data_IF_181018238659
#
_entry.id   IF_181018238659
#
_cell.length_a   1.000
_cell.length_b   1.000
_cell.length_c   1.000
_cell.angle_alpha   90.00
_cell.angle_beta   90.00
_cell.angle_gamma   90.00
#
_symmetry.space_group_name_H-M   'P 1'
#
loop_
_entity.id
_entity.type
_entity.pdbx_description
1 polymer ?
#
# COMPACT_ATOMS: atom_id res chain seq x y z
N UNK A 1 24.06 8.26 4.92
CA UNK A 1 23.84 8.50 3.83
C UNK A 1 24.08 9.65 3.31
N UNK A 2 23.61 10.80 4.06
CA UNK A 2 24.29 12.42 3.87
C UNK A 2 25.77 12.47 4.24
N UNK A 3 26.14 12.16 5.42
CA UNK A 3 27.77 12.45 5.25
C UNK A 3 28.98 12.25 4.49
N UNK A 4 28.44 10.91 3.76
CA UNK A 4 29.59 10.43 2.75
C UNK A 4 29.18 11.42 1.39
N UNK A 5 28.27 12.10 1.42
CA UNK A 5 27.70 12.72 0.20
C UNK A 5 28.25 14.21 0.35
N UNK A 6 28.08 14.72 1.50
CA UNK A 6 28.96 16.05 2.36
C UNK A 6 29.94 16.08 2.65
N UNK A 7 30.86 14.72 2.30
CA UNK A 7 32.06 14.46 2.70
C UNK A 7 32.91 14.89 1.17
N UNK A 8 32.48 14.44 0.37
CA UNK A 8 32.32 14.20 -1.09
C UNK A 8 32.77 15.66 -1.57
N UNK A 9 31.07 16.23 -1.44
CA UNK A 9 31.30 17.99 -1.55
C UNK A 9 32.37 18.94 -1.30
N UNK A 10 33.12 18.38 -0.33
CA UNK A 10 33.76 19.04 0.29
C UNK A 10 35.11 18.85 0.03
N UNK A 11 35.54 17.62 0.13
CA UNK A 11 36.99 17.37 0.21
C UNK A 11 37.29 16.81 -1.62
N UNK A 12 36.53 16.48 -2.54
CA UNK A 12 36.13 15.96 -3.75
C UNK A 12 36.32 17.32 -4.81
N UNK A 13 35.25 17.63 -4.55
CA UNK A 13 34.83 19.30 -5.42
C UNK A 13 35.38 20.30 -4.52
N UNK A 14 35.54 20.39 -3.26
CA UNK A 14 36.14 21.35 -2.92
C UNK A 14 37.48 21.65 -3.56
N UNK A 15 38.27 20.38 -3.07
CA UNK A 15 40.12 20.41 -3.82
C UNK A 15 40.20 20.90 -4.97
N UNK A 16 38.71 20.34 -6.07
CA UNK A 16 39.03 20.82 -7.25
C UNK A 16 39.47 22.71 -7.32
N UNK A 17 38.03 23.10 -6.97
CA UNK A 17 37.98 24.81 -6.98
C UNK A 17 40.08 25.00 -6.54
N UNK A 18 40.49 24.37 -5.35
CA UNK A 18 41.19 24.98 -4.44
C UNK A 18 42.58 24.40 -5.72
N UNK A 19 42.85 23.77 -5.88
CA UNK A 19 43.60 22.86 -7.18
C UNK A 19 43.55 24.41 -7.84
N UNK A 20 42.41 24.25 -8.80
CA UNK A 20 42.53 25.09 -10.44
C UNK A 20 43.06 26.43 -10.04
N UNK A 21 42.93 27.16 -8.66
CA UNK A 21 43.16 28.55 -8.09
C UNK A 21 44.78 28.21 -8.23
N UNK A 22 45.12 27.07 -7.67
CA UNK A 22 46.76 27.08 -7.55
C UNK A 22 47.31 27.07 -8.62
N UNK A 23 46.22 25.97 -9.99
CA UNK A 23 47.13 25.99 -11.65
C UNK A 23 47.63 27.45 -12.19
N UNK A 24 45.95 28.12 -11.68
CA UNK A 24 45.95 29.60 -12.03
C UNK A 24 46.84 30.40 -11.67
N UNK A 25 47.39 30.50 -10.60
CA UNK A 25 48.41 31.12 -9.94
C UNK A 25 49.81 31.14 -10.24
N UNK A 26 50.14 29.60 -10.58
CA UNK A 26 50.87 29.56 -11.12
C UNK A 26 51.37 29.59 -12.75
N UNK A 27 50.33 29.51 -13.75
CA UNK A 27 50.28 29.44 -14.66
C UNK A 27 50.94 31.18 -14.89
N UNK A 28 49.90 32.26 -14.16
CA UNK A 28 50.55 33.69 -14.29
C UNK A 28 51.72 33.73 -13.69
N UNK A 29 52.68 33.18 -12.76
CA UNK A 29 53.43 32.98 -11.88
C UNK A 29 54.72 32.49 -13.78
N UNK A 30 54.19 31.32 -14.20
CA UNK A 30 55.60 31.03 -14.80
C UNK A 30 55.60 32.08 -16.50
N UNK A 31 53.86 32.42 -16.76
CA UNK A 31 53.94 33.39 -18.15
C UNK A 31 54.59 34.69 -17.30
N UNK A 32 54.46 35.09 -16.68
CA UNK A 32 55.48 36.42 -15.95
C UNK A 32 56.70 36.36 -15.69
N UNK A 33 57.06 35.37 -15.33
CA UNK A 33 59.16 34.75 -15.35
C UNK A 33 59.29 35.07 -16.84
N UNK A 34 58.56 34.14 -17.48
CA UNK A 34 59.12 33.82 -18.66
C UNK A 34 59.01 35.15 -19.73
N UNK A 35 58.13 36.16 -19.51
CA UNK A 35 58.49 37.73 -19.98
C UNK A 35 59.57 38.33 -19.49
N UNK A 36 60.18 38.14 -18.50
CA UNK A 36 60.91 38.83 -18.26
C UNK A 36 62.05 37.73 -18.74
N UNK A 37 61.93 36.58 -18.47
CA UNK A 37 62.92 36.29 -18.85
C UNK A 37 63.41 36.43 -20.50
N UNK A 38 62.53 36.67 -21.49
CA UNK A 38 62.65 37.07 -22.98
C UNK A 38 63.27 38.61 -23.02
N UNK A 39 62.86 39.53 -22.02
CA UNK A 39 63.21 40.80 -21.97
C UNK A 39 64.61 40.96 -21.61
N UNK A 40 65.12 39.75 -21.06
CA UNK A 40 66.65 40.22 -20.83
C UNK A 40 67.61 40.41 -21.96
N UNK A 41 68.69 40.85 -21.54
CA UNK A 41 69.81 41.78 -22.10
C UNK A 41 70.54 40.50 -22.80
N UNK A 42 71.05 40.22 -24.00
CA UNK A 42 72.11 39.02 -24.02
C UNK A 42 73.54 39.70 -23.46
N UNK A 43 73.56 41.51 -23.07
CA UNK A 43 74.86 42.08 -22.81
C UNK A 43 75.12 41.72 -21.02
N UNK A 44 73.92 41.04 -20.41
CA UNK A 44 74.00 41.21 -18.60
C UNK A 44 74.83 39.74 -18.91
N UNK A 45 75.67 39.90 -17.38
CA UNK A 45 76.85 38.91 -17.02
C UNK A 45 76.46 37.56 -16.84
N UNK A 46 77.33 36.88 -17.17
CA UNK A 46 76.61 35.36 -16.86
C UNK A 46 75.97 35.09 -15.53
N UNK A 47 76.40 35.38 -14.39
CA UNK A 47 75.73 34.74 -13.08
C UNK A 47 73.71 35.27 -13.16
N UNK A 48 74.25 36.80 -13.51
CA UNK A 48 72.12 36.97 -14.07
C UNK A 48 71.64 36.25 -15.19
N UNK A 49 72.43 35.79 -16.26
CA UNK A 49 71.34 35.08 -17.17
C UNK A 49 71.29 33.93 -16.18
N UNK A 50 72.32 32.83 -15.74
CA UNK A 50 72.35 31.75 -15.13
C UNK A 50 71.04 32.03 -13.91
N UNK A 51 71.32 32.72 -13.07
CA UNK A 51 69.82 32.79 -11.99
C UNK A 51 68.82 32.96 -13.01
N UNK A 52 68.40 33.94 -13.80
CA UNK A 52 67.45 33.77 -14.95
C UNK A 52 66.86 32.66 -15.36
N UNK A 53 68.05 31.87 -15.97
CA UNK A 53 67.65 29.77 -16.16
C UNK A 53 67.08 29.65 -15.14
N UNK A 54 67.55 29.67 -14.13
CA UNK A 54 67.44 28.30 -13.01
C UNK A 54 66.09 29.21 -12.62
N UNK A 55 65.56 30.50 -12.16
CA UNK A 55 64.33 30.70 -12.20
C UNK A 55 62.93 30.52 -13.09
N UNK A 56 63.34 30.75 -14.09
CA UNK A 56 62.45 30.17 -15.23
C UNK A 56 62.44 28.47 -15.30
N UNK A 57 63.27 27.70 -15.29
CA UNK A 57 63.20 26.41 -15.15
C UNK A 57 62.84 25.94 -13.74
N UNK A 58 62.93 27.10 -13.02
CA UNK A 58 61.99 25.98 -11.10
C UNK A 58 60.12 26.57 -11.89
N UNK A 59 59.97 27.97 -11.99
CA UNK A 59 58.62 28.17 -12.25
C UNK A 59 57.49 27.44 -13.18
N UNK A 60 59.11 26.49 -14.42
CA UNK A 60 58.19 25.90 -14.98
C UNK A 60 57.61 24.59 -14.65
N UNK A 61 58.86 24.02 -13.86
CA UNK A 61 58.34 22.68 -12.97
C UNK A 61 57.14 22.97 -12.64
N UNK A 62 57.09 23.83 -11.30
CA UNK A 62 55.83 24.10 -10.74
C UNK A 62 54.92 24.63 -11.20
N UNK A 63 54.69 25.46 -12.31
CA UNK A 63 53.50 25.24 -13.28
C UNK A 63 53.47 23.83 -14.12
N UNK A 64 53.93 22.93 -14.71
CA UNK A 64 53.56 21.91 -14.52
C UNK A 64 53.20 20.65 -13.61
N UNK A 65 53.88 20.50 -12.67
CA UNK A 65 53.49 20.01 -11.31
C UNK A 65 51.62 20.79 -10.98
N UNK A 66 51.39 21.91 -11.09
CA UNK A 66 50.30 21.99 -10.31
C UNK A 66 49.19 22.11 -11.62
N UNK A 67 49.64 21.44 -13.09
CA UNK A 67 48.69 21.32 -13.97
C UNK A 67 48.21 19.95 -13.94
N UNK A 68 49.47 19.11 -13.93
CA UNK A 68 48.79 17.44 -13.58
C UNK A 68 48.19 16.93 -12.30
N UNK A 69 48.12 17.92 -11.05
CA UNK A 69 47.52 17.36 -10.08
C UNK A 69 46.22 17.92 -10.31
N UNK A 70 46.28 19.12 -11.31
CA UNK A 70 44.36 19.80 -11.45
C UNK A 70 44.00 18.66 -12.46
N UNK A 71 44.75 18.32 -13.26
CA UNK A 71 44.30 17.11 -14.51
C UNK A 71 43.47 15.98 -14.33
N UNK A 72 44.50 15.48 -12.95
CA UNK A 72 44.18 14.11 -12.20
C UNK A 72 43.02 14.21 -11.67
N UNK A 73 42.58 15.08 -10.95
CA UNK A 73 41.43 15.68 -10.09
C UNK A 73 40.38 15.34 -10.93
N UNK A 74 40.10 16.39 -12.27
CA UNK A 74 39.43 16.69 -13.18
C UNK A 74 38.91 15.33 -13.72
N UNK A 75 39.68 14.25 -14.22
CA UNK A 75 39.64 12.87 -14.40
C UNK A 75 39.07 11.81 -13.33
N UNK A 76 39.42 12.49 -11.80
CA UNK A 76 38.69 11.26 -10.88
C UNK A 76 37.26 11.87 -10.59
N UNK A 77 36.67 13.35 -10.83
CA UNK A 77 35.48 13.99 -11.06
C UNK A 77 34.72 13.42 -12.20
N UNK A 78 35.17 13.12 -13.02
CA UNK A 78 34.69 12.92 -14.83
C UNK A 78 34.33 11.03 -14.21
N UNK A 79 35.67 10.89 -13.96
CA UNK A 79 34.87 8.89 -13.77
C UNK A 79 33.65 8.83 -12.35
N UNK A 80 33.81 9.43 -11.44
CA UNK A 80 32.79 9.58 -10.43
C UNK A 80 31.74 9.50 -11.05
N UNK A 81 31.45 10.71 -12.04
CA UNK A 81 30.26 11.19 -12.61
C UNK A 81 29.76 10.14 -14.38
N UNK A 82 30.75 9.12 -14.56
CA UNK A 82 30.30 8.65 -15.43
C UNK A 82 29.83 6.98 -14.86
N UNK A 83 31.03 6.76 -13.62
CA UNK A 83 30.42 5.99 -12.81
C UNK A 83 28.75 6.13 -12.08
N UNK A 84 28.00 7.23 -11.78
CA UNK A 84 26.95 7.58 -11.50
C UNK A 84 26.03 7.37 -12.65
N UNK A 85 26.10 8.11 -13.77
CA UNK A 85 25.36 7.79 -14.78
C UNK A 85 24.74 6.49 -15.09
N UNK A 86 25.96 5.93 -15.05
CA UNK A 86 25.81 4.22 -15.82
C UNK A 86 25.02 3.69 -14.42
N UNK A 87 25.61 3.72 -13.40
CA UNK A 87 24.08 3.26 -12.32
C UNK A 87 23.07 3.37 -12.28
N UNK A 88 23.01 4.54 -12.10
CA UNK A 88 20.91 5.12 -12.59
C UNK A 88 20.41 4.83 -14.00
N UNK A 89 21.15 4.61 -15.48
CA UNK A 89 21.03 4.21 -16.20
C UNK A 89 20.48 2.63 -16.48
N UNK A 90 21.15 1.86 -15.85
CA UNK A 90 20.95 0.24 -15.15
C UNK A 90 20.23 -0.03 -14.37
N UNK A 91 19.94 0.73 -13.27
CA UNK A 91 18.66 0.68 -12.32
C UNK A 91 17.40 0.92 -13.11
N UNK A 92 17.69 1.96 -13.96
CA UNK A 92 16.42 2.56 -14.36
C UNK A 92 15.85 1.34 -15.64
N UNK A 93 16.55 0.60 -16.08
CA UNK A 93 16.19 -0.34 -16.96
C UNK A 93 15.91 -1.56 -16.51
N UNK A 94 16.57 -1.85 -15.24
CA UNK A 94 16.39 -2.98 -14.13
C UNK A 94 14.75 -3.06 -14.15
N UNK A 95 14.64 -1.59 -13.13
CA UNK A 95 12.95 -1.01 -13.09
C UNK A 95 12.54 -1.56 -14.33
N UNK A 96 13.02 -0.87 -15.06
CA UNK A 96 11.62 -0.55 -16.52
C UNK A 96 11.20 -2.75 -17.02
N UNK A 97 12.17 -3.24 -16.81
CA UNK A 97 11.99 -4.32 -17.44
C UNK A 97 11.24 -5.30 -16.24
N UNK A 98 11.40 -4.74 -14.83
CA UNK A 98 10.42 -5.45 -14.16
C UNK A 98 8.74 -4.58 -13.62
N UNK A 99 8.47 -3.69 -14.26
CA UNK A 99 7.23 -3.23 -14.30
C UNK A 99 6.24 -3.93 -15.16
N UNK A 100 5.86 -4.83 -16.08
CA UNK A 100 5.19 -5.55 -15.56
C UNK A 100 4.50 -6.39 -15.02
N UNK A 101 5.94 -7.29 -14.46
CA UNK A 101 5.43 -8.09 -12.82
C UNK A 101 4.93 -7.55 -12.26
N UNK A 102 5.49 -6.10 -11.80
CA UNK A 102 4.50 -5.55 -10.45
C UNK A 102 3.24 -5.00 -11.15
N UNK A 103 2.76 -4.88 -12.59
CA UNK A 103 1.44 -4.87 -12.77
C UNK A 103 1.02 -5.82 -12.68
N UNK A 104 1.36 -6.48 -12.68
CA UNK A 104 0.80 -8.29 -12.45
C UNK A 104 0.37 -8.52 -11.13
N UNK A 105 1.35 -8.68 -10.57
CA UNK A 105 1.36 -8.70 -9.13
C UNK A 105 -0.12 -8.42 -8.41
N UNK A 106 0.05 -6.61 -9.06
CA UNK A 106 -1.09 -5.71 -8.58
C UNK A 106 -2.45 -6.17 -8.72
N UNK A 107 -2.52 -6.61 -10.28
CA UNK A 107 -3.97 -6.98 -10.38
C UNK A 107 -4.17 -8.58 -9.94
N UNK A 108 -3.40 -9.69 -9.61
CA UNK A 108 -3.56 -10.63 -8.89
C UNK A 108 -3.86 -10.18 -7.28
N UNK A 109 -3.62 -9.38 -6.72
CA UNK A 109 -4.03 -8.59 -5.21
C UNK A 109 -5.14 -7.64 -5.28
N UNK A 110 -5.54 -7.28 -6.37
CA UNK A 110 -6.71 -6.44 -6.38
C UNK A 110 -7.95 -7.17 -7.15
N UNK A 111 -7.25 -8.55 -7.88
CA UNK A 111 -8.67 -9.45 -8.04
C UNK A 111 -9.17 -9.68 -6.84
N UNK A 112 -10.59 -9.80 -6.87
CA UNK A 112 -10.94 -10.24 -5.13
C UNK A 112 -10.05 -11.38 -4.83
N UNK A 113 -10.15 -12.24 -4.10
CA UNK A 113 -9.33 -13.54 -3.96
C UNK A 113 -10.76 -14.61 -4.30
N UNK A 114 -10.91 -15.16 -4.92
CA UNK A 114 -11.80 -16.56 -4.57
C UNK A 114 -12.20 -16.58 -3.80
N UNK A 115 -13.93 -16.56 -3.32
CA UNK A 115 -14.43 -16.77 -2.53
C UNK A 115 -14.16 -17.91 -2.49
N UNK A 116 -13.37 -18.33 -1.02
CA UNK A 116 -13.12 -19.51 -0.31
C UNK A 116 -13.98 -20.58 -0.28
N UNK A 117 -15.10 -20.08 -0.14
CA UNK A 117 -16.42 -20.99 -0.41
C UNK A 117 -16.79 -21.37 -1.87
N UNK A 118 -16.46 -21.36 -2.86
CA UNK A 118 -16.05 -21.42 -4.02
C UNK A 118 -15.27 -22.69 -4.54
N UNK A 119 -13.99 -22.43 -3.81
CA UNK A 119 -12.79 -23.55 -4.33
C UNK A 119 -13.28 -25.17 -4.90
N UNK A 120 -14.03 -25.16 -4.02
CA UNK A 120 -14.65 -27.17 -4.10
C UNK A 120 -15.83 -27.18 -4.93
N UNK A 121 -15.74 -27.90 -6.71
CA UNK A 121 -17.03 -27.65 -7.06
C UNK A 121 -18.02 -28.47 -6.88
N UNK A 122 -17.37 -29.36 -5.72
CA UNK A 122 -18.42 -30.26 -5.28
C UNK A 122 -19.62 -29.55 -4.14
N UNK A 123 -19.28 -28.57 -3.78
CA UNK A 123 -20.31 -27.98 -2.75
C UNK A 123 -20.89 -26.44 -3.35
N UNK A 124 -21.29 -26.33 -3.48
CA UNK A 124 -22.47 -24.70 -3.93
C UNK A 124 -21.65 -23.90 -3.03
N UNK A 125 -21.77 -23.82 -1.55
CA UNK A 125 -20.91 -23.08 -0.61
C UNK A 125 -20.48 -23.89 0.40
N UNK A 126 -19.30 -23.15 0.70
CA UNK A 126 -18.75 -23.90 2.56
C UNK A 126 -18.23 -22.57 2.88
N UNK A 127 -18.04 -22.60 4.08
CA UNK A 127 -17.27 -21.38 5.32
C UNK A 127 -17.65 -21.80 6.25
N UNK A 128 -17.33 -20.63 6.83
CA UNK A 128 -17.07 -20.39 8.29
C UNK A 128 -18.64 -19.43 8.82
N UNK A 129 -19.52 -20.09 9.82
CA UNK A 129 -20.55 -19.46 9.99
C UNK A 129 -20.61 -19.61 11.82
N UNK A 130 -21.53 -18.57 12.69
CA UNK A 130 -21.52 -19.14 14.04
C UNK A 130 -23.14 -19.42 14.36
N UNK A 131 -23.00 -20.44 14.95
CA UNK A 131 -24.40 -21.05 15.23
C UNK A 131 -24.88 -20.27 16.63
N UNK A 132 -26.05 -20.05 16.30
CA UNK A 132 -26.72 -19.92 17.65
C UNK A 132 -27.27 -20.82 18.77
N UNK A 133 -26.54 -21.17 19.67
CA UNK A 133 -27.26 -21.93 21.10
C UNK A 133 -27.46 -21.40 22.12
N UNK A 134 -28.73 -22.01 21.95
CA UNK A 134 -29.81 -21.41 23.36
C UNK A 134 -29.69 -22.42 24.64
N UNK A 135 -29.60 -21.59 25.71
CA UNK A 135 -29.10 -22.46 27.08
C UNK A 135 -29.94 -22.13 28.49
N UNK A 136 -29.86 -22.51 29.23
CA UNK A 136 -30.61 -22.54 30.11
C UNK A 136 -30.80 -20.93 30.80
N UNK A 137 -29.25 -20.37 30.96
CA UNK A 137 -28.35 -19.07 31.04
C UNK A 137 -28.42 -18.39 29.80
N UNK A 138 -29.27 -17.94 28.80
CA UNK A 138 -28.50 -17.32 27.68
C UNK A 138 -28.38 -18.01 26.52
N UNK A 139 -27.59 -17.14 25.56
CA UNK A 139 -27.06 -17.23 24.75
C UNK A 139 -26.18 -17.40 24.39
N UNK A 140 -24.83 -18.91 23.39
CA UNK A 140 -23.64 -18.80 23.25
C UNK A 140 -23.59 -19.15 21.62
N UNK A 141 -22.56 -18.88 20.93
CA UNK A 141 -22.39 -18.89 19.48
C UNK A 141 -21.11 -19.38 19.48
N UNK A 142 -21.27 -20.84 18.40
CA UNK A 142 -20.32 -21.30 18.18
C UNK A 142 -19.71 -21.16 16.50
N UNK A 143 -18.77 -21.47 16.73
CA UNK A 143 -18.18 -21.29 15.09
C UNK A 143 -18.53 -22.70 14.40
N UNK A 144 -19.01 -23.00 13.16
CA UNK A 144 -18.50 -24.53 12.87
C UNK A 144 -18.40 -23.94 11.32
N UNK A 145 -17.44 -25.03 10.49
CA UNK A 145 -17.25 -25.13 9.28
C UNK A 145 -18.44 -25.56 8.49
N UNK A 146 -18.95 -24.78 7.76
CA UNK A 146 -20.66 -25.77 7.23
C UNK A 146 -20.35 -25.28 5.49
N UNK A 147 -20.81 -26.36 5.04
CA UNK A 147 -20.81 -26.67 3.59
C UNK A 147 -22.27 -27.41 3.00
N UNK A 148 -23.06 -26.78 1.91
CA UNK A 148 -23.76 -27.08 1.28
C UNK A 148 -23.83 -27.50 0.30
N UNK A 149 -24.36 -28.60 -0.35
CA UNK A 149 -24.59 -29.18 -1.91
C UNK A 149 -26.44 -29.12 -1.94
N UNK A 150 -26.36 -27.83 -3.39
CA UNK A 150 -27.67 -27.81 -3.74
C UNK A 150 -28.56 -29.06 -4.29
N UNK A 151 -27.31 -29.72 -5.07
CA UNK A 151 -28.29 -30.97 -5.91
C UNK A 151 -29.04 -31.99 -5.16
N UNK A 152 -28.76 -32.01 -3.86
CA UNK A 152 -29.22 -32.81 -2.81
C UNK A 152 -30.04 -31.61 -1.71
N UNK A 153 -29.70 -30.57 -1.65
CA UNK A 153 -30.08 -29.48 -0.46
C UNK A 153 -29.18 -30.53 0.41
N UNK A 154 -28.58 -30.75 0.83
CA UNK A 154 -28.13 -31.12 2.13
C UNK A 154 -27.07 -30.09 3.00
N UNK A 155 -27.38 -29.84 3.77
CA UNK A 155 -26.58 -28.42 5.16
C UNK A 155 -25.82 -29.58 6.06
N UNK A 156 -24.58 -29.22 5.72
CA UNK A 156 -23.75 -29.93 6.59
C UNK A 156 -22.91 -28.86 7.61
N UNK A 157 -22.93 -29.17 9.14
CA UNK A 157 -22.21 -28.05 9.95
C UNK A 157 -21.53 -28.83 10.69
N UNK A 158 -20.02 -28.69 10.55
CA UNK A 158 -19.20 -29.22 11.37
C UNK A 158 -18.49 -28.48 12.33
N UNK A 159 -18.40 -28.93 13.72
CA UNK A 159 -18.10 -27.83 14.90
C UNK A 159 -16.33 -27.44 14.45
N UNK A 160 -15.85 -26.27 14.61
CA UNK A 160 -14.91 -25.92 14.70
C UNK A 160 -13.71 -25.14 15.99
N UNK A 161 -13.21 -26.32 16.40
CA UNK A 161 -12.55 -26.10 17.49
C UNK A 161 -11.10 -26.02 17.20
N UNK A 162 -10.62 -24.59 17.50
CA UNK A 162 -9.51 -23.99 17.22
C UNK A 162 -7.93 -24.92 18.56
N UNK A 163 -8.32 -25.27 19.42
CA UNK A 163 -6.97 -25.27 20.10
C UNK A 163 -7.37 -27.00 20.55
N UNK A 164 -8.01 -28.37 19.84
CA UNK A 164 -7.92 -29.62 19.93
C UNK A 164 -7.91 -29.95 18.53
N UNK A 165 -7.87 -29.80 17.84
CA UNK A 165 -7.84 -30.41 16.23
C UNK A 165 -8.45 -31.82 16.46
N UNK A 166 -9.56 -32.40 17.55
CA UNK A 166 -10.40 -33.51 17.47
C UNK A 166 -11.45 -33.21 16.33
N UNK A 167 -11.42 -34.10 15.58
CA UNK A 167 -12.37 -34.41 14.86
C UNK A 167 -13.53 -34.45 15.48
N UNK A 168 -14.83 -33.30 15.63
CA UNK A 168 -16.34 -33.62 15.91
C UNK A 168 -16.87 -34.14 15.01
N UNK A 169 -18.37 -34.83 15.52
CA UNK A 169 -19.25 -35.37 14.58
C UNK A 169 -19.64 -34.76 13.77
N UNK A 170 -19.65 -34.40 12.97
CA UNK A 170 -20.82 -33.08 11.42
C UNK A 170 -22.40 -33.45 11.75
N UNK A 171 -22.94 -32.63 12.22
CA UNK A 171 -24.42 -32.45 11.78
C UNK A 171 -24.60 -32.55 10.64
N UNK A 172 -25.50 -33.26 9.97
CA UNK A 172 -26.09 -32.65 8.41
C UNK A 172 -27.87 -33.18 8.58
N UNK A 173 -28.14 -32.20 7.57
CA UNK A 173 -29.71 -32.24 7.38
C UNK A 173 -29.62 -31.58 6.32
N UNK A 174 -31.32 -31.89 5.61
CA UNK A 174 -31.79 -31.49 4.16
C UNK A 174 -32.59 -30.24 4.52
N UNK A 175 -32.12 -29.30 3.69
CA UNK A 175 -32.57 -27.64 3.66
C UNK A 175 -33.94 -27.47 3.41
N UNK A 176 -34.80 -27.08 4.15
CA UNK A 176 -35.71 -26.57 3.85
C UNK A 176 -36.30 -25.08 3.03
N UNK A 177 -35.91 -24.24 3.77
CA UNK A 177 -35.84 -23.02 4.14
C UNK A 177 -35.01 -21.87 4.89
N UNK A 178 -34.58 -21.16 4.18
CA UNK A 178 -33.73 -19.96 4.47
C UNK A 178 -34.12 -18.94 4.09
N UNK A 179 -33.93 -18.23 5.48
CA UNK A 179 -34.32 -16.55 5.56
C UNK A 179 -33.70 -15.45 5.99
N UNK A 180 -33.56 -14.45 5.71
CA UNK A 180 -32.72 -13.46 6.20
C UNK A 180 -33.30 -12.62 7.32
N UNK A 181 -32.57 -12.77 8.39
CA UNK A 181 -33.03 -11.99 9.99
C UNK A 181 -33.09 -10.46 9.69
N UNK A 182 -34.35 -10.49 10.83
CA UNK A 182 -35.06 -8.82 10.56
C UNK A 182 -33.62 -8.23 11.66
N UNK A 183 -32.95 -7.05 11.42
CA UNK A 183 -31.84 -6.38 11.82
C UNK A 183 -32.10 -5.87 13.29
N UNK A 184 -33.26 -5.90 13.77
CA UNK A 184 -33.73 -5.44 15.21
C UNK A 184 -34.15 -6.56 15.97
N UNK A 185 -34.61 -7.46 15.48
CA UNK A 185 -35.31 -8.99 15.83
C UNK A 185 -33.78 -9.47 16.65
N UNK A 186 -32.39 -8.95 16.04
CA UNK A 186 -31.26 -9.70 17.44
C UNK A 186 -30.58 -8.90 17.52
N UNK A 187 -29.52 -8.86 18.55
CA UNK A 187 -28.35 -7.73 18.64
C UNK A 187 -26.98 -8.51 18.00
N UNK A 188 -26.96 -9.16 16.80
CA UNK A 188 -26.26 -9.49 16.21
C UNK A 188 -26.32 -9.20 14.53
N UNK A 189 -25.02 -8.54 13.84
CA UNK A 189 -25.55 -8.09 12.51
C UNK A 189 -24.85 -9.40 11.89
N UNK A 190 -25.45 -9.35 10.69
CA UNK A 190 -25.58 -10.87 9.39
C UNK A 190 -25.84 -12.05 9.78
N UNK A 191 -27.32 -11.76 10.12
CA UNK A 191 -28.07 -13.08 10.40
C UNK A 191 -28.73 -13.43 9.73
N UNK A 192 -29.14 -14.67 9.73
CA UNK A 192 -29.89 -15.79 9.11
C UNK A 192 -30.52 -16.76 9.51
N UNK A 193 -31.90 -17.28 9.23
CA UNK A 193 -32.31 -18.52 9.62
C UNK A 193 -32.78 -19.91 8.77
N UNK A 194 -32.07 -20.97 9.00
CA UNK A 194 -32.20 -22.34 8.34
C UNK A 194 -33.21 -23.37 9.29
N UNK A 195 -34.17 -23.92 8.33
CA UNK A 195 -34.90 -24.88 8.65
C UNK A 195 -34.90 -26.34 7.60
N UNK A 196 -34.35 -27.41 8.63
CA UNK A 196 -34.30 -28.72 8.27
C UNK A 196 -35.99 -29.41 7.20
N UNK A 197 -36.04 -30.29 6.61
CA UNK A 197 -36.95 -30.85 6.18
C UNK A 197 -37.17 -31.94 6.91
N UNK A 198 -36.26 -32.75 7.79
CA UNK A 198 -36.20 -34.04 8.72
C UNK A 198 -36.79 -33.42 10.15
N UNK A 199 -36.75 -31.91 10.53
CA UNK A 199 -36.17 -31.07 11.63
C UNK A 199 -37.20 -29.52 11.85
N UNK A 200 -38.39 -29.89 11.37
CA UNK A 200 -39.54 -28.91 10.91
C UNK A 200 -39.61 -27.57 12.36
N UNK A 201 -39.32 -28.52 13.49
CA UNK A 201 -39.76 -27.55 14.88
C UNK A 201 -38.56 -27.13 15.14
N UNK A 202 -37.30 -27.18 14.32
CA UNK A 202 -35.79 -26.50 14.93
C UNK A 202 -35.31 -25.48 13.62
N UNK A 203 -35.16 -24.28 14.51
CA UNK A 203 -34.82 -23.27 13.76
C UNK A 203 -33.34 -22.86 14.00
N UNK A 204 -32.79 -23.39 13.31
CA UNK A 204 -31.25 -22.56 13.28
C UNK A 204 -30.80 -21.30 12.77
N UNK A 205 -30.54 -20.17 14.15
CA UNK A 205 -29.80 -18.83 13.68
C UNK A 205 -28.56 -18.93 13.47
N UNK A 206 -28.23 -18.31 12.38
CA UNK A 206 -26.64 -18.60 11.93
C UNK A 206 -26.38 -16.76 11.56
N UNK A 207 -25.02 -16.98 11.82
CA UNK A 207 -24.58 -15.47 11.64
C UNK A 207 -23.12 -15.41 10.82
N UNK A 208 -23.48 -14.83 9.71
CA UNK A 208 -22.27 -14.52 8.57
C UNK A 208 -21.12 -13.43 9.14
N UNK A 209 -20.43 -13.89 8.32
CA UNK A 209 -18.75 -13.01 8.83
C UNK A 209 -19.13 -11.74 8.09
N UNK A 210 -19.42 -11.17 7.40
CA UNK A 210 -20.02 -10.02 6.49
C UNK A 210 -21.28 -9.98 5.60
N UNK A 211 -21.70 -8.72 5.31
CA UNK A 211 -22.61 -8.35 4.44
C UNK A 211 -22.90 -9.26 3.44
N UNK A 212 -21.60 -9.19 2.41
CA UNK A 212 -20.88 -10.00 1.19
C UNK A 212 -21.07 -11.70 1.36
N UNK A 213 -20.75 -12.01 2.59
CA UNK A 213 -20.90 -13.47 3.07
C UNK A 213 -22.35 -13.65 3.15
N UNK A 214 -22.72 -13.07 3.81
CA UNK A 214 -24.45 -13.24 4.36
C UNK A 214 -25.50 -13.35 2.69
N UNK A 215 -24.94 -12.24 1.88
CA UNK A 215 -25.61 -12.48 0.84
C UNK A 215 -25.09 -13.63 -0.51
N UNK A 216 -24.11 -14.57 -0.22
CA UNK A 216 -23.64 -15.19 -0.74
C UNK A 216 -23.99 -16.56 -0.08
N UNK A 217 -24.17 -16.54 1.17
CA UNK A 217 -25.23 -17.44 1.73
C UNK A 217 -26.60 -17.71 1.51
N UNK A 218 -27.26 -16.46 1.69
CA UNK A 218 -28.57 -16.86 1.09
C UNK A 218 -28.40 -16.87 -0.58
N UNK A 219 -27.98 -16.13 -1.08
CA UNK A 219 -27.98 -17.01 -2.65
C UNK A 219 -27.45 -18.35 -2.86
N UNK A 220 -26.39 -19.14 -2.56
CA UNK A 220 -26.24 -20.23 -2.16
C UNK A 220 -27.90 -20.94 -1.30
N UNK A 221 -28.40 -20.82 -0.86
CA UNK A 221 -29.06 -21.57 -0.08
C UNK A 221 -31.09 -21.06 -0.48
N UNK A 222 -30.81 -20.59 -1.36
CA UNK A 222 -32.04 -19.68 -1.87
C UNK A 222 -33.07 -19.03 -0.88
N UNK A 223 -32.15 -18.37 0.02
CA UNK A 223 -32.45 -17.39 0.90
C UNK A 223 -33.72 -16.42 0.83
N UNK A 224 -34.63 -15.85 1.46
CA UNK A 224 -35.91 -15.24 1.22
C UNK A 224 -35.29 -13.84 2.25
N UNK A 225 -36.05 -12.63 1.76
CA UNK A 225 -35.78 -11.46 2.81
C UNK A 225 -37.27 -12.06 3.73
N UNK A 226 -36.77 -11.31 4.76
CA UNK A 226 -38.22 -11.50 5.57
C UNK A 226 -39.20 -10.54 5.17
N UNK A 227 -40.33 -11.07 5.66
CA UNK A 227 -41.67 -10.16 5.27
C UNK A 227 -41.91 -9.43 6.53
N UNK A 228 -42.14 -8.29 5.75
CA UNK A 228 -42.36 -7.34 6.77
C UNK A 228 -44.39 -7.09 6.79
N UNK A 229 -44.50 -7.08 8.05
CA UNK A 229 -45.71 -6.97 8.41
C UNK A 229 -46.26 -5.42 8.33
N UNK A 230 -46.13 -5.17 7.20
CA UNK A 230 -46.81 -3.21 7.47
C UNK A 230 -47.85 -3.11 8.34
N UNK A 231 -47.87 -2.27 9.45
CA UNK A 231 -49.40 -2.30 9.50
C UNK A 231 -50.03 -2.18 9.07
N UNK A 232 -51.82 -2.57 9.27
CA UNK A 232 -53.02 -2.56 8.01
C UNK A 232 -53.18 -1.07 7.65
N UNK A 233 -52.87 -1.41 6.46
CA UNK A 233 -53.01 0.16 5.86
C UNK A 233 -54.76 0.83 6.10
N UNK A 234 -54.57 2.11 6.61
CA UNK A 234 -55.85 2.67 6.95
C UNK A 234 -56.87 2.63 5.87
N UNK A 235 -58.13 2.18 5.77
CA UNK A 235 -58.37 2.12 4.31
C UNK A 235 -59.76 3.29 4.06
N UNK A 236 -58.56 4.29 3.51
CA UNK A 236 -59.29 5.42 2.82
C UNK A 236 -57.71 5.82 1.79
N UNK A 237 -58.43 5.64 0.42
CA UNK A 237 -57.03 6.43 -0.62
C UNK A 237 -56.97 7.55 -0.47
N UNK A 238 -56.85 8.47 0.48
CA UNK A 238 -56.97 10.11 0.27
C UNK A 238 -56.17 10.73 0.71
N UNK A 239 -54.74 9.06 1.76
CA UNK A 239 -53.72 10.31 2.65
C UNK A 239 -52.68 10.03 2.03
N UNK A 240 -52.05 9.75 1.27
CA UNK A 240 -50.79 9.40 0.46
C UNK A 240 -49.65 10.82 0.16
N UNK A 241 -50.24 12.20 0.59
CA UNK A 241 -49.43 13.22 0.71
C UNK A 241 -49.12 13.32 2.04
N UNK A 242 -47.96 13.86 2.05
CA UNK A 242 -47.26 14.37 3.29
C UNK A 242 -47.90 15.72 3.64
N UNK A 243 -48.70 15.85 5.01
CA UNK A 243 -48.65 17.15 5.19
C UNK A 243 -47.68 17.80 5.50
N UNK A 244 -47.82 19.55 5.57
CA UNK A 244 -47.18 20.71 5.91
C UNK A 244 -46.11 20.22 7.10
N UNK A 245 -46.74 19.48 7.84
CA UNK A 245 -45.96 19.12 9.19
C UNK A 245 -44.90 17.88 9.15
N UNK A 246 -45.00 16.96 7.70
CA UNK A 246 -44.13 16.32 7.09
C UNK A 246 -43.38 16.80 6.51
N UNK A 247 -43.60 17.38 5.54
CA UNK A 247 -42.89 18.58 4.73
C UNK A 247 -41.49 19.24 5.62
N UNK A 248 -42.35 20.01 6.67
CA UNK A 248 -40.66 20.49 7.63
C UNK A 248 -40.11 19.43 8.30
N UNK A 249 -40.69 18.63 8.34
CA UNK A 249 -39.60 17.32 9.15
C UNK A 249 -38.66 17.35 7.89
N UNK A 250 -38.84 16.72 7.27
CA UNK A 250 -38.11 16.19 5.61
C UNK A 250 -36.72 17.80 5.39
N UNK A 251 -37.70 18.68 5.38
CA UNK A 251 -36.50 19.90 5.07
C UNK A 251 -35.78 20.29 6.78
N UNK A 252 -35.99 19.88 7.70
CA UNK A 252 -35.20 19.94 8.91
C UNK A 252 -34.27 19.01 8.77
N UNK A 253 -34.08 17.47 8.10
CA UNK A 253 -33.67 16.10 7.89
C UNK A 253 -32.65 16.88 6.82
N UNK A 254 -32.71 18.20 5.82
CA UNK A 254 -31.77 18.55 5.31
C UNK A 254 -31.23 19.37 5.72
N UNK A 255 -31.38 20.53 7.08
CA UNK A 255 -31.25 21.55 7.28
C UNK A 255 -29.99 21.23 8.20
N UNK A 256 -30.47 20.45 9.23
CA UNK A 256 -29.68 20.19 10.47
C UNK A 256 -28.66 18.61 10.00
N UNK A 257 -27.47 19.17 9.94
CA UNK A 257 -26.28 18.31 9.74
C UNK A 257 -25.72 17.22 10.26
N UNK A 258 -26.33 16.14 9.34
CA UNK A 258 -25.90 15.05 10.00
C UNK A 258 -26.12 13.43 9.37
N UNK A 259 -24.95 13.33 8.51
CA UNK A 259 -24.78 12.13 7.28
C UNK A 259 -23.43 11.86 7.34
N UNK A 260 -22.31 13.29 8.05
CA UNK A 260 -21.10 12.98 7.96
C UNK A 260 -20.43 13.38 9.18
N UNK A 261 -20.22 12.60 10.46
CA UNK A 261 -19.66 12.78 11.64
C UNK A 261 -17.57 12.41 11.06
N UNK A 262 -17.39 13.52 10.47
CA UNK A 262 -16.28 13.65 10.16
C UNK A 262 -15.65 13.72 11.75
N UNK A 263 -14.46 12.46 12.01
CA UNK A 263 -13.73 12.44 13.14
C UNK A 263 -12.03 12.98 13.07
N UNK A 264 -12.21 14.14 14.18
CA UNK A 264 -11.29 14.70 14.09
C UNK A 264 -11.52 15.88 15.28
N UNK A 265 -11.04 16.72 16.08
CA UNK A 265 -9.65 16.51 16.74
C UNK A 265 -9.51 16.88 18.29
N UNK A 266 -8.97 16.43 18.57
CA UNK A 266 -9.15 16.92 20.33
C UNK A 266 -7.22 17.22 20.76
N UNK A 267 -7.65 18.98 20.86
CA UNK A 267 -6.31 19.69 21.84
C UNK A 267 -7.14 20.25 22.33
N UNK A 268 -7.08 20.00 23.92
CA UNK A 268 -6.57 21.02 24.85
C UNK A 268 -6.54 19.88 26.32
#
# INVERSE_FOLDING_TARGET
FIEPLENFRKEQIGSVKERKKKFEKQTTKFCTSQERYLSLSTKKNDSTLQEADAILEMEQREFNRAGLEYVSLIQELLGFMYGWLTFYHQGHEVATDFKPHMIELQSRIQKKPLDPGTLNRMFTRSGYLYVMEKRALGTVWNKCFCRYQRECKIFCMIPYNQITGKMVSADSFRLKSCVRRIVDSIDKRFCFDITGEDRPSMVYTMQAQSEDDLRLWLEALDGKEPMYVLPPKPSSADHSYLDEGGFNFIMRCFSDQGLYRVVGVSSK
#
